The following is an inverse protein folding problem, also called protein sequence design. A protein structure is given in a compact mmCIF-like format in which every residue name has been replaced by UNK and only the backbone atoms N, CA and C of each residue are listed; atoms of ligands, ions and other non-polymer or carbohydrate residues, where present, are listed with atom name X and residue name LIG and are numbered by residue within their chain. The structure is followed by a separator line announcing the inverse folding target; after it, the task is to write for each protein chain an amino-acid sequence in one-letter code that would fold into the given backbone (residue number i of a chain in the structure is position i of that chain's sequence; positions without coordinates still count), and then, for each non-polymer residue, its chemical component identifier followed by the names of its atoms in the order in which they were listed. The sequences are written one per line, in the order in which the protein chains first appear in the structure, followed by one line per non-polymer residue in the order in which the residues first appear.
data_IF_152651605225
#
_entry.id   IF_152651605225
#
_cell.length_a   1.000
_cell.length_b   1.000
_cell.length_c   1.000
_cell.angle_alpha   90.00
_cell.angle_beta   90.00
_cell.angle_gamma   90.00
#
_symmetry.space_group_name_H-M   'P 1'
#
loop_
_entity.id
_entity.type
_entity.pdbx_description
1 polymer ?
#
# COMPACT_ATOMS: atom_id res chain seq x y z
N UNK A 1 31.14 -9.09 18.59
CA UNK A 1 29.64 -9.21 18.06
C UNK A 1 28.72 -9.99 19.41
N UNK A 2 28.10 -8.40 19.96
CA UNK A 2 27.97 -9.03 21.48
C UNK A 2 26.56 -9.64 21.54
N UNK A 3 26.56 -10.16 23.25
CA UNK A 3 25.85 -11.21 23.89
C UNK A 3 24.50 -10.69 23.54
N UNK A 4 24.27 -9.40 23.32
CA UNK A 4 22.69 -8.83 22.87
C UNK A 4 21.98 -9.35 22.10
N UNK A 5 22.86 -9.67 20.74
CA UNK A 5 22.81 -9.94 19.37
C UNK A 5 21.83 -10.85 19.52
N UNK A 6 22.47 -11.95 20.46
CA UNK A 6 22.35 -13.48 20.13
C UNK A 6 20.98 -13.57 21.16
N UNK A 7 20.98 -12.90 22.05
CA UNK A 7 19.09 -12.91 23.12
C UNK A 7 18.52 -12.54 22.26
N UNK A 8 18.07 -11.54 21.59
CA UNK A 8 17.45 -11.17 20.45
C UNK A 8 17.02 -12.71 19.49
N UNK A 9 18.44 -12.81 18.83
CA UNK A 9 17.89 -14.11 17.80
C UNK A 9 17.22 -15.39 18.02
N UNK A 10 17.35 -15.15 19.61
CA UNK A 10 16.97 -16.87 20.34
C UNK A 10 15.60 -16.04 20.70
N UNK A 11 15.23 -15.32 21.14
CA UNK A 11 13.75 -14.82 20.93
C UNK A 11 12.71 -14.60 19.84
N UNK A 12 13.66 -14.20 18.82
CA UNK A 12 13.35 -14.27 16.75
C UNK A 12 12.82 -15.84 16.60
N UNK A 13 13.88 -16.97 17.33
CA UNK A 13 13.67 -18.21 16.55
C UNK A 13 12.71 -19.01 17.65
N UNK A 14 12.56 -18.45 18.99
CA UNK A 14 11.34 -18.71 19.67
C UNK A 14 9.67 -18.40 19.27
N UNK A 15 9.76 -17.60 18.23
CA UNK A 15 8.42 -16.67 17.71
C UNK A 15 8.19 -17.44 16.89
N UNK A 16 9.02 -18.63 15.91
CA UNK A 16 8.16 -19.62 14.91
C UNK A 16 7.88 -20.81 15.75
N UNK A 17 8.33 -21.13 16.95
CA UNK A 17 7.49 -21.87 17.45
C UNK A 17 6.17 -22.00 18.29
N UNK A 18 5.22 -23.08 17.93
CA UNK A 18 4.05 -22.82 17.56
C UNK A 18 3.03 -22.62 18.96
N UNK A 19 3.32 -22.35 20.09
CA UNK A 19 3.05 -22.00 21.45
C UNK A 19 2.69 -20.69 21.69
N UNK A 20 1.34 -20.85 21.66
CA UNK A 20 0.53 -19.18 22.33
C UNK A 20 1.58 -18.31 23.44
N UNK A 21 1.55 -19.30 24.44
CA UNK A 21 2.17 -18.74 25.77
C UNK A 21 3.69 -18.10 25.22
N UNK A 22 4.50 -18.62 24.37
CA UNK A 22 5.67 -17.84 24.14
C UNK A 22 5.24 -16.63 23.29
N UNK A 23 4.63 -16.44 22.30
CA UNK A 23 4.15 -15.17 21.56
C UNK A 23 4.09 -14.36 22.81
N UNK A 24 3.28 -14.54 23.65
CA UNK A 24 2.55 -13.71 25.01
C UNK A 24 3.85 -13.17 25.67
N UNK A 25 4.84 -14.12 25.95
CA UNK A 25 6.05 -13.94 26.55
C UNK A 25 6.90 -12.53 25.74
N UNK A 26 7.34 -12.56 25.02
CA UNK A 26 7.64 -11.98 23.81
C UNK A 26 6.85 -10.70 23.58
N UNK A 27 5.78 -10.57 23.61
CA UNK A 27 5.06 -9.41 23.44
C UNK A 27 5.01 -8.95 24.70
N UNK A 28 4.67 -9.21 25.98
CA UNK A 28 5.10 -8.59 27.16
C UNK A 28 6.63 -7.88 27.04
N UNK A 29 7.86 -8.90 26.77
CA UNK A 29 8.93 -8.11 26.23
C UNK A 29 9.14 -7.05 25.55
N UNK A 30 8.69 -7.45 24.76
CA UNK A 30 8.48 -6.50 23.28
C UNK A 30 7.95 -5.03 23.98
N UNK A 31 7.15 -5.17 24.85
CA UNK A 31 6.06 -4.13 25.69
C UNK A 31 6.81 -3.26 26.33
N UNK A 32 7.88 -4.07 27.20
CA UNK A 32 8.84 -3.65 28.27
C UNK A 32 9.79 -3.33 28.31
N UNK A 33 10.73 -3.32 27.22
CA UNK A 33 11.88 -2.77 26.57
C UNK A 33 11.80 -1.37 26.45
N UNK A 34 12.81 -0.40 27.35
CA UNK A 34 13.31 0.69 27.17
C UNK A 34 14.19 0.85 25.83
N UNK A 35 14.33 0.25 25.19
CA UNK A 35 14.86 -0.29 23.92
C UNK A 35 14.43 -0.65 22.67
N UNK A 36 12.98 -0.29 22.85
CA UNK A 36 12.05 -0.89 21.58
C UNK A 36 12.31 -0.28 20.63
N UNK A 37 13.20 0.64 19.71
CA UNK A 37 13.56 0.86 18.43
C UNK A 37 14.59 -0.05 17.99
N UNK A 38 15.43 -0.70 18.52
CA UNK A 38 16.62 -1.70 18.01
C UNK A 38 15.62 -2.73 17.74
N UNK A 39 14.86 -3.51 18.89
CA UNK A 39 13.98 -4.95 18.78
C UNK A 39 13.14 -4.64 17.60
N UNK A 40 12.75 -3.28 17.29
CA UNK A 40 11.48 -3.18 16.52
C UNK A 40 12.23 -3.33 14.82
N UNK A 41 13.54 -2.66 15.43
CA UNK A 41 14.33 -2.67 13.76
C UNK A 41 14.53 -4.37 13.14
N UNK A 42 15.02 -4.83 14.39
CA UNK A 42 15.52 -6.09 14.54
C UNK A 42 14.25 -7.27 13.65
N UNK A 43 12.65 -7.40 14.05
CA UNK A 43 11.45 -7.75 14.01
C UNK A 43 11.64 -7.24 12.23
N UNK A 44 11.75 -6.01 11.90
CA UNK A 44 11.61 -5.83 10.78
C UNK A 44 12.28 -6.33 9.39
N UNK A 45 13.14 -6.34 9.76
CA UNK A 45 14.42 -7.10 8.93
C UNK A 45 13.72 -8.65 9.09
N UNK A 46 13.96 -9.31 10.14
CA UNK A 46 13.37 -10.71 10.26
C UNK A 46 11.92 -11.13 9.55
N UNK A 47 11.21 -10.27 9.30
CA UNK A 47 9.86 -10.40 8.64
C UNK A 47 10.09 -10.23 7.24
N UNK A 48 11.21 -8.85 6.69
CA UNK A 48 11.59 -9.30 5.47
C UNK A 48 12.24 -10.61 4.62
N UNK A 49 12.98 -11.10 5.57
CA UNK A 49 13.48 -12.47 5.36
C UNK A 49 12.20 -14.06 5.39
N UNK A 50 11.80 -13.70 6.56
CA UNK A 50 10.99 -14.66 7.14
C UNK A 50 9.33 -15.23 6.28
N UNK A 51 8.70 -13.91 6.26
CA UNK A 51 7.57 -13.05 6.18
C UNK A 51 6.85 -14.07 7.47
N UNK A 52 7.35 -14.05 8.36
CA UNK A 52 6.73 -14.84 9.65
C UNK A 52 5.38 -13.83 10.38
N UNK A 53 4.29 -14.49 9.99
CA UNK A 53 3.39 -13.77 10.77
C UNK A 53 3.10 -13.78 11.66
N UNK A 54 3.66 -14.46 13.12
CA UNK A 54 3.81 -13.90 14.43
C UNK A 54 4.41 -12.56 14.33
N UNK A 55 5.68 -12.12 13.81
CA UNK A 55 5.92 -10.76 13.73
C UNK A 55 5.29 -9.60 13.28
N UNK A 56 4.11 -9.94 12.22
CA UNK A 56 3.25 -8.92 11.95
C UNK A 56 2.21 -8.61 12.97
N UNK A 57 1.87 -10.03 13.84
CA UNK A 57 1.54 -9.21 15.08
C UNK A 57 1.77 -8.47 16.40
N UNK A 58 2.76 -8.82 16.62
CA UNK A 58 3.72 -7.96 17.28
C UNK A 58 4.15 -6.50 16.89
N UNK A 59 5.00 -6.47 15.37
CA UNK A 59 5.02 -5.49 14.96
C UNK A 59 3.60 -4.56 15.53
N UNK A 60 2.82 -5.20 15.00
CA UNK A 60 1.01 -4.66 15.00
C UNK A 60 0.27 -4.26 15.84
N UNK A 61 1.29 -4.70 17.15
CA UNK A 61 0.64 -3.65 18.50
C UNK A 61 1.80 -2.59 18.73
N UNK A 62 2.35 -2.02 18.22
CA UNK A 62 3.37 -0.87 18.15
C UNK A 62 2.52 0.27 18.16
N UNK A 63 2.78 1.21 19.48
CA UNK A 63 2.47 1.92 20.07
C UNK A 63 3.31 3.56 19.94
N UNK A 64 2.55 4.38 19.99
CA UNK A 64 3.85 5.73 20.38
C UNK A 64 4.22 5.65 21.19
N UNK A 65 6.20 5.79 21.08
CA UNK A 65 6.58 6.72 20.37
C UNK A 65 7.16 5.81 19.04
N UNK A 66 6.67 4.61 19.21
CA UNK A 66 8.05 3.56 18.57
C UNK A 66 7.23 3.43 16.77
N UNK A 67 6.17 4.00 16.56
CA UNK A 67 5.49 3.77 14.97
C UNK A 67 6.59 4.90 14.47
N UNK A 68 7.68 5.45 14.60
CA UNK A 68 8.69 6.34 13.98
C UNK A 68 9.87 5.84 12.91
N UNK A 69 10.27 5.03 14.09
CA UNK A 69 11.18 3.62 13.70
C UNK A 69 11.02 2.76 12.78
N UNK A 70 9.34 2.02 13.06
CA UNK A 70 8.74 1.24 12.38
C UNK A 70 8.64 2.29 11.02
N UNK A 71 8.37 3.39 10.92
CA UNK A 71 8.14 3.97 9.40
C UNK A 71 9.19 4.28 8.94
N UNK A 72 10.31 4.63 9.21
CA UNK A 72 11.76 4.65 8.68
C UNK A 72 11.71 3.45 8.14
N UNK A 73 12.16 2.44 8.85
CA UNK A 73 12.27 0.96 8.52
C UNK A 73 11.47 0.54 7.21
N UNK A 74 10.15 0.43 7.48
CA UNK A 74 9.37 0.17 6.31
C UNK A 74 9.46 1.24 4.57
N UNK A 75 10.00 2.35 5.13
CA UNK A 75 10.34 3.45 4.71
C UNK A 75 11.96 2.83 3.46
N UNK A 76 12.76 2.54 4.18
CA UNK A 76 13.72 1.54 3.61
C UNK A 76 13.54 0.64 3.07
N UNK A 77 13.07 -0.22 3.41
CA UNK A 77 12.22 -1.17 2.19
C UNK A 77 11.46 -1.01 1.30
N UNK A 78 10.50 -0.09 1.46
CA UNK A 78 10.10 0.02 0.11
C UNK A 78 11.08 0.65 -1.09
N UNK A 79 12.01 1.24 -0.45
CA UNK A 79 13.46 1.96 -1.25
C UNK A 79 14.74 0.64 -1.96
N UNK A 80 14.13 -0.37 -1.11
CA UNK A 80 14.99 -1.73 -1.55
C UNK A 80 14.45 -2.40 -3.00
N UNK A 81 15.18 -2.43 -4.05
CA UNK A 81 13.89 -3.69 -5.02
C UNK A 81 14.05 -4.96 -4.21
N UNK A 82 15.13 -5.46 -3.57
CA UNK A 82 14.97 -6.92 -3.06
C UNK A 82 13.82 -7.12 -1.93
N UNK A 83 13.54 -5.99 -1.18
CA UNK A 83 12.49 -6.03 0.21
C UNK A 83 11.34 -5.10 -0.21
N UNK A 84 11.01 -4.59 -1.05
CA UNK A 84 9.85 -3.57 -1.52
C UNK A 84 8.56 -4.69 -1.70
N UNK A 85 8.42 -5.46 -2.44
CA UNK A 85 7.35 -6.18 -2.01
C UNK A 85 6.96 -7.12 -0.71
N UNK A 86 7.94 -6.79 0.16
CA UNK A 86 7.73 -7.82 1.62
C UNK A 86 7.49 -6.35 2.18
N UNK A 87 7.85 -5.27 2.75
CA UNK A 87 7.54 -4.28 2.95
C UNK A 87 6.13 -3.70 2.32
N UNK A 88 6.16 -3.38 1.35
CA UNK A 88 4.67 -2.84 0.99
C UNK A 88 3.06 -3.92 1.43
N UNK A 89 3.95 -5.37 1.86
CA UNK A 89 2.96 -6.19 2.34
C UNK A 89 2.91 -6.04 3.93
N UNK A 90 3.78 -5.93 4.55
CA UNK A 90 3.65 -6.03 5.94
C UNK A 90 2.95 -4.39 6.00
N UNK A 91 3.32 -3.25 5.38
CA UNK A 91 2.37 -2.10 5.69
C UNK A 91 1.47 -2.45 5.39
N UNK A 92 0.68 -2.90 4.29
CA UNK A 92 -0.76 -3.55 4.23
C UNK A 92 -1.20 -4.09 5.24
N UNK A 93 -0.72 -4.96 5.73
CA UNK A 93 -0.92 -5.90 7.01
C UNK A 93 -1.05 -4.59 8.09
N UNK A 94 -0.32 -3.90 8.58
CA UNK A 94 -0.65 -2.80 9.52
C UNK A 94 -1.57 -2.21 9.34
N UNK A 95 -1.97 -1.63 8.40
CA UNK A 95 -2.79 -0.45 8.08
C UNK A 95 -4.31 -0.96 8.31
N UNK A 96 -3.99 -1.95 7.58
CA UNK A 96 -5.45 -3.00 8.01
C UNK A 96 -6.24 -3.06 9.70
N UNK A 97 -4.87 -3.24 10.91
CA UNK A 97 -5.71 -3.98 11.94
C UNK A 97 -5.80 -1.87 12.48
N UNK A 98 -5.93 -0.91 11.78
CA UNK A 98 -6.53 0.81 12.21
C UNK A 98 -5.15 1.14 13.46
N UNK A 99 -4.15 1.02 13.17
CA UNK A 99 -3.45 1.49 14.79
C UNK A 99 -3.39 3.01 14.45
N UNK A 100 -3.50 3.86 16.02
CA UNK A 100 -3.82 4.43 16.48
C UNK A 100 -2.30 5.60 15.75
N UNK A 101 -1.36 5.51 15.41
CA UNK A 101 -0.39 6.01 14.69
C UNK A 101 -0.72 6.45 12.97
N UNK A 102 -1.82 5.33 12.56
CA UNK A 102 -1.70 5.45 11.37
C UNK A 102 -1.67 6.85 10.02
N UNK A 103 -2.32 7.67 11.08
CA UNK A 103 -2.78 9.02 10.63
C UNK A 103 -0.88 10.28 10.82
N UNK A 104 -0.05 9.47 11.00
CA UNK A 104 1.32 10.17 10.97
C UNK A 104 2.02 9.02 9.56
N UNK A 105 1.48 8.74 9.08
CA UNK A 105 1.30 7.89 7.75
C UNK A 105 1.96 9.19 7.25
N UNK A 106 0.61 9.84 6.45
CA UNK A 106 0.64 11.23 5.47
C UNK A 106 2.03 12.40 5.96
N UNK A 107 2.61 11.92 6.92
CA UNK A 107 3.86 12.88 7.30
C UNK A 107 5.15 12.58 6.97
N UNK A 108 5.00 11.41 7.42
CA UNK A 108 6.21 10.60 7.11
C UNK A 108 6.86 9.76 5.24
N UNK A 109 8.23 10.10 5.59
CA UNK A 109 8.52 9.54 4.07
C UNK A 109 7.89 8.34 3.11
N UNK A 110 7.50 7.36 3.98
CA UNK A 110 6.69 6.19 3.23
C UNK A 110 5.63 6.58 2.69
N UNK A 111 4.71 7.60 2.68
CA UNK A 111 3.70 7.47 2.13
C UNK A 111 4.44 8.40 0.29
N UNK A 112 5.23 8.62 0.54
CA UNK A 112 6.13 9.51 -0.73
C UNK A 112 6.92 8.29 -1.70
N UNK A 113 7.11 7.25 -0.65
CA UNK A 113 8.15 6.29 -1.36
C UNK A 113 6.92 5.17 -1.85
N UNK A 114 5.76 4.96 -1.61
CA UNK A 114 4.48 4.33 -1.88
C UNK A 114 4.36 4.93 -3.00
N UNK A 115 3.94 6.47 -3.49
CA UNK A 115 3.43 7.00 -4.63
C UNK A 115 4.76 6.48 -5.63
N UNK A 116 5.65 7.11 -5.23
CA UNK A 116 7.07 6.88 -5.95
C UNK A 116 7.41 5.42 -6.52
N UNK A 117 7.30 3.98 -5.96
CA UNK A 117 7.24 2.52 -6.18
C UNK A 117 5.92 2.69 -7.41
N UNK A 118 4.31 3.03 -6.99
CA UNK A 118 3.11 3.11 -7.87
C UNK A 118 3.45 3.53 -9.31
N UNK A 119 3.94 4.73 -9.18
CA UNK A 119 4.63 5.39 -10.35
C UNK A 119 5.80 4.69 -11.56
N UNK A 120 6.92 3.95 -10.73
CA UNK A 120 7.93 3.74 -11.12
C UNK A 120 7.96 2.19 -11.25
N UNK A 121 7.12 1.43 -10.62
CA UNK A 121 7.58 -0.41 -10.90
C UNK A 121 6.88 -0.81 -11.91
N UNK A 122 7.48 -2.13 -12.54
CA UNK A 122 6.58 -2.94 -13.41
C UNK A 122 6.49 -4.15 -13.17
N UNK A 123 6.73 -4.50 -11.89
CA UNK A 123 6.25 -6.12 -11.36
C UNK A 123 4.70 -5.86 -11.14
N UNK A 124 3.81 -6.57 -11.63
CA UNK A 124 2.51 -6.61 -11.41
C UNK A 124 2.22 -6.97 -9.79
N UNK A 125 2.94 -7.62 -9.29
CA UNK A 125 2.40 -8.67 -7.96
C UNK A 125 2.96 -6.78 -7.00
N UNK A 126 3.77 -6.31 -7.18
CA UNK A 126 4.07 -5.04 -6.26
C UNK A 126 3.10 -3.75 -6.67
N UNK A 127 2.60 -3.32 -8.44
CA UNK A 127 1.66 -2.28 -8.19
C UNK A 127 0.51 -3.13 -7.53
N UNK A 128 -0.14 -4.60 -7.46
CA UNK A 128 -1.55 -4.63 -6.80
C UNK A 128 -1.51 -4.55 -5.35
N UNK A 129 -0.17 -4.69 -4.78
CA UNK A 129 0.06 -4.75 -3.69
C UNK A 129 0.17 -3.00 -3.28
N UNK A 130 0.40 -2.70 -3.54
CA UNK A 130 1.23 -1.06 -3.62
C UNK A 130 -0.32 -0.14 -3.41
N UNK A 131 -1.68 -0.75 -4.67
CA UNK A 131 -2.70 0.07 -4.77
C UNK A 131 -3.29 -0.19 -3.22
N UNK A 132 -3.74 -1.52 -3.48
CA UNK A 132 -4.44 -2.12 -2.67
C UNK A 132 -4.20 -1.12 -1.09
N UNK A 133 -2.96 -1.15 -0.44
CA UNK A 133 -2.26 -0.31 0.52
C UNK A 133 -3.05 0.85 0.35
N UNK A 134 -2.74 1.73 -1.21
CA UNK A 134 -2.94 3.16 -1.31
C UNK A 134 -4.82 3.67 -0.91
N UNK A 135 -4.96 2.25 -1.47
CA UNK A 135 -6.73 2.65 -1.08
C UNK A 135 -7.28 2.45 0.06
N UNK A 136 -6.41 1.36 1.33
CA UNK A 136 -6.73 1.39 2.11
C UNK A 136 -6.33 2.48 3.15
N UNK A 137 -5.28 2.94 2.93
CA UNK A 137 -4.70 4.33 3.11
C UNK A 137 -5.08 5.37 3.48
N UNK A 138 -5.88 5.47 2.11
CA UNK A 138 -6.79 7.41 1.58
C UNK A 138 -7.46 7.55 2.47
N UNK A 139 -8.39 6.81 3.06
CA UNK A 139 -9.75 7.13 4.08
C UNK A 139 -9.33 7.05 5.39
N UNK A 140 -7.73 6.77 5.94
CA UNK A 140 -7.19 6.92 7.00
C UNK A 140 -6.44 8.12 7.30
N UNK A 141 -6.46 8.60 6.09
CA UNK A 141 -5.10 10.18 5.93
C UNK A 141 -6.12 11.09 5.26
N UNK A 142 -7.26 11.30 5.25
CA UNK A 142 -7.99 12.21 4.55
C UNK A 142 -7.15 13.88 3.92
N UNK A 143 -6.29 14.34 4.78
CA UNK A 143 -5.63 15.16 5.35
C UNK A 143 -4.62 15.34 4.26
N UNK A 144 -4.05 14.23 3.81
CA UNK A 144 -2.78 14.21 2.94
C UNK A 144 -3.57 14.50 1.69
N UNK A 145 -4.99 15.01 1.19
CA UNK A 145 -5.23 15.07 0.02
C UNK A 145 -4.96 16.49 -0.43
N UNK A 146 -4.79 17.62 0.26
CA UNK A 146 -4.07 18.51 0.26
C UNK A 146 -2.83 19.10 -0.01
N UNK A 147 -1.82 18.18 -0.18
CA UNK A 147 -0.60 17.59 -0.21
C UNK A 147 -0.27 17.14 -1.05
N UNK A 148 -0.82 16.13 -1.63
CA UNK A 148 -0.54 15.16 -2.50
C UNK A 148 -1.70 14.79 -3.32
N UNK A 149 -2.76 15.58 -3.50
CA UNK A 149 -3.75 15.28 -4.71
C UNK A 149 -3.58 14.86 -5.68
N UNK A 150 -3.10 15.53 -6.58
CA UNK A 150 -2.23 14.94 -7.94
C UNK A 150 -1.23 13.89 -7.83
N UNK A 151 -0.48 13.88 -6.85
CA UNK A 151 0.28 13.01 -7.14
C UNK A 151 -0.81 11.22 -7.03
N UNK A 152 -1.80 11.33 -6.07
CA UNK A 152 -2.86 10.31 -6.18
C UNK A 152 -3.12 10.12 -7.53
N UNK A 153 -3.23 10.89 -8.01
CA UNK A 153 -3.88 11.10 -9.60
C UNK A 153 -3.20 10.68 -10.54
N UNK A 154 -2.45 11.24 -10.34
CA UNK A 154 -0.84 10.85 -11.50
C UNK A 154 -1.04 8.80 -11.30
N UNK A 155 -0.91 8.18 -10.20
CA UNK A 155 -0.49 7.28 -9.54
C UNK A 155 -1.51 6.12 -10.40
N UNK A 156 -3.18 6.79 -10.28
CA UNK A 156 -4.33 6.73 -11.26
C UNK A 156 -4.00 6.30 -12.65
N UNK A 157 -3.65 7.80 -13.05
CA UNK A 157 -3.70 7.67 -14.59
C UNK A 157 -2.65 6.47 -14.99
N UNK A 158 -1.02 6.20 -14.21
CA UNK A 158 -0.34 5.82 -14.67
C UNK A 158 -0.48 4.12 -15.02
N UNK A 159 -1.75 3.76 -13.41
CA UNK A 159 -1.97 2.09 -12.91
C UNK A 159 -2.88 1.97 -14.50
N UNK A 160 -4.03 2.86 -14.67
CA UNK A 160 -4.39 2.67 -15.97
C UNK A 160 -3.83 2.33 -16.82
N UNK A 161 -2.89 2.91 -17.48
CA UNK A 161 -2.33 3.08 -19.04
C UNK A 161 -1.56 2.07 -18.82
N UNK A 162 -0.69 1.30 -17.34
CA UNK A 162 -0.28 0.31 -17.28
C UNK A 162 -0.68 -1.11 -17.42
N UNK A 163 -1.76 -1.35 -17.61
CA UNK A 163 -2.95 -1.95 -17.31
C UNK A 163 -3.39 -2.55 -19.03
N UNK A 164 -3.71 -1.02 -19.77
CA UNK A 164 -3.53 -1.36 -20.81
C UNK A 164 -2.49 -1.37 -21.72
N UNK A 165 -1.20 -0.98 -21.87
CA UNK A 165 -0.21 -0.83 -22.51
C UNK A 165 0.16 -2.64 -22.52
N UNK A 166 0.18 -3.52 -21.33
CA UNK A 166 0.80 -4.90 -20.88
C UNK A 166 0.05 -6.00 -20.34
N UNK A 167 -0.76 -6.20 -21.36
CA UNK A 167 -1.60 -7.02 -21.64
C UNK A 167 -1.18 -8.54 -21.44
N UNK A 168 0.00 -8.43 -21.88
CA UNK A 168 0.88 -10.06 -22.39
C UNK A 168 2.26 -9.90 -21.19
N UNK A 169 2.14 -9.44 -20.44
CA UNK A 169 3.80 -9.05 -19.59
C UNK A 169 3.75 -10.05 -18.22
N UNK A 170 1.90 -10.39 -18.24
CA UNK A 170 1.38 -11.02 -16.69
C UNK A 170 0.78 -12.00 -16.76
N UNK A 171 0.46 -13.21 -15.40
CA UNK A 171 -0.43 -14.20 -15.53
C UNK A 171 -2.11 -13.25 -15.27
N UNK A 172 -2.90 -13.77 -16.84
CA UNK A 172 -4.19 -13.15 -16.48
C UNK A 172 -4.71 -12.92 -15.31
N UNK A 173 -4.40 -13.70 -14.33
CA UNK A 173 -5.44 -13.44 -12.76
C UNK A 173 -4.95 -11.97 -12.24
N UNK A 174 -3.56 -11.81 -12.17
CA UNK A 174 -2.62 -10.66 -11.71
C UNK A 174 -3.29 -9.34 -12.73
N UNK A 175 -3.30 -9.48 -13.94
CA UNK A 175 -4.42 -8.07 -14.81
C UNK A 175 -5.43 -8.07 -13.71
N UNK A 176 -6.51 -8.71 -13.75
CA UNK A 176 -7.47 -8.92 -13.15
C UNK A 176 -7.56 -8.24 -12.07
N UNK A 177 -6.40 -8.63 -10.81
CA UNK A 177 -6.43 -7.76 -9.33
C UNK A 177 -5.86 -6.82 -9.97
N UNK A 178 -5.21 -6.25 -10.49
CA UNK A 178 -4.66 -4.16 -11.04
C UNK A 178 -5.99 -3.96 -11.09
N UNK A 179 -6.50 -4.60 -12.49
CA UNK A 179 -7.80 -3.79 -12.84
C UNK A 179 -8.98 -3.93 -11.85
N UNK A 180 -8.87 -4.72 -10.61
CA UNK A 180 -9.97 -4.01 -9.97
C UNK A 180 -9.71 -3.45 -8.76
N UNK A 181 -8.42 -3.14 -8.67
CA UNK A 181 -7.57 -2.63 -7.66
C UNK A 181 -7.80 -0.78 -8.22
N UNK A 182 -7.07 -0.44 -9.96
CA UNK A 182 -7.19 0.76 -10.22
C UNK A 182 -8.74 1.31 -10.36
N UNK A 183 -9.98 0.04 -10.52
CA UNK A 183 -11.51 0.51 -10.36
C UNK A 183 -11.55 0.78 -8.61
N UNK A 184 -10.97 0.28 -8.15
CA UNK A 184 -11.60 0.44 -6.17
C UNK A 184 -10.69 1.54 -5.91
N UNK A 185 -9.76 2.11 -6.96
CA UNK A 185 -8.94 3.26 -6.52
C UNK A 185 -9.90 4.41 -7.25
N UNK A 186 -10.45 4.23 -8.46
CA UNK A 186 -11.31 5.19 -9.06
C UNK A 186 -12.75 5.81 -8.16
N UNK A 187 -13.41 4.63 -7.56
CA UNK A 187 -13.68 4.92 -6.25
C UNK A 187 -13.59 6.15 -5.32
N UNK A 188 -12.10 5.49 -4.59
CA UNK A 188 -11.76 5.74 -3.67
C UNK A 188 -11.49 7.61 -3.89
N UNK A 189 -10.68 7.75 -5.25
CA UNK A 189 -10.13 9.53 -5.88
C UNK A 189 -11.88 10.15 -5.75
N UNK A 190 -12.62 9.45 -6.57
CA UNK A 190 -14.12 9.93 -6.74
C UNK A 190 -14.79 10.44 -5.50
N UNK A 191 -14.78 9.18 -4.53
CA UNK A 191 -15.57 9.47 -3.19
C UNK A 191 -15.10 10.56 -2.41
N UNK A 192 -14.06 10.86 -2.05
CA UNK A 192 -13.12 11.54 -1.77
C UNK A 192 -12.32 13.29 -2.23
N UNK A 193 -12.81 13.38 -3.50
CA UNK A 193 -12.38 14.13 -3.96
C UNK A 193 -12.71 15.01 -5.88
N UNK A 194 -14.36 14.49 -5.60
CA UNK A 194 -15.03 14.28 -7.09
C UNK A 194 -14.92 15.53 -8.07
N UNK A 195 -14.57 16.68 -7.72
CA UNK A 195 -14.51 18.26 -8.93
C UNK A 195 -13.21 18.20 -9.08
N UNK A 196 -11.98 18.01 -8.36
CA UNK A 196 -10.96 18.01 -8.74
C UNK A 196 -10.42 16.16 -9.37
N UNK A 197 -10.90 15.55 -9.06
CA UNK A 197 -10.78 14.24 -10.09
C UNK A 197 -11.36 14.38 -11.12
N UNK A 198 -12.85 14.91 -11.22
CA UNK A 198 -13.52 15.24 -12.60
C UNK A 198 -12.46 16.11 -13.27
N UNK A 199 -12.49 17.00 -13.10
CA UNK A 199 -11.35 17.84 -13.21
C UNK A 199 -10.04 17.29 -14.15
N UNK A 200 -9.17 16.53 -13.40
CA UNK A 200 -8.05 16.04 -13.81
C UNK A 200 -8.32 14.83 -15.08
N UNK A 201 -9.24 14.16 -14.57
CA UNK A 201 -9.86 13.06 -16.09
C UNK A 201 -9.98 13.96 -17.20
N UNK A 202 -10.54 14.92 -16.87
CA UNK A 202 -11.18 16.06 -18.31
C UNK A 202 -9.47 16.16 -19.17
N UNK A 203 -9.17 16.96 -17.82
CA UNK A 203 -7.40 17.26 -18.49
C UNK A 203 -6.58 16.10 -19.03
N UNK A 204 -6.56 15.14 -18.39
CA UNK A 204 -5.29 14.06 -18.83
C UNK A 204 -6.03 13.12 -20.04
N UNK A 205 -7.53 13.14 -19.99
CA UNK A 205 -7.92 11.74 -20.58
C UNK A 205 -8.44 12.55 -21.91
N UNK A 206 -8.95 13.78 -22.38
CA UNK A 206 -8.84 15.03 -23.54
C UNK A 206 -7.94 14.10 -24.31
N UNK A 207 -6.67 14.34 -24.20
CA UNK A 207 -5.55 13.88 -25.58
C UNK A 207 -5.90 12.51 -26.00
N UNK A 208 -6.01 12.47 -26.88
CA UNK A 208 -6.31 10.77 -28.02
C UNK A 208 -5.35 9.82 -27.71
N UNK A 209 -4.10 10.02 -27.10
CA UNK A 209 -3.53 9.09 -26.84
C UNK A 209 -3.81 8.25 -25.21
N UNK A 210 -4.56 9.44 -24.48
CA UNK A 210 -5.22 8.50 -23.44
C UNK A 210 -6.26 8.18 -23.72
N UNK A 211 -7.54 8.75 -24.71
CA UNK A 211 -8.44 7.96 -24.61
C UNK A 211 -8.81 6.61 -24.69
N UNK A 212 -8.21 5.87 -25.71
CA UNK A 212 -8.54 4.20 -25.36
C UNK A 212 -8.23 3.58 -24.14
N UNK A 213 -6.97 3.94 -23.36
CA UNK A 213 -6.59 3.28 -21.74
C UNK A 213 -8.11 3.86 -21.17
N UNK A 214 -8.97 5.02 -21.32
CA UNK A 214 -9.61 5.25 -20.67
C UNK A 214 -10.70 4.43 -20.88
N UNK A 215 -11.37 3.99 -22.42
CA UNK A 215 -12.52 3.84 -22.81
C UNK A 215 -12.48 2.09 -22.36
N UNK A 216 -11.07 1.80 -22.47
CA UNK A 216 -11.15 0.33 -21.82
C UNK A 216 -11.11 -0.12 -20.18
N UNK A 217 -10.99 0.71 -20.04
CA UNK A 217 -11.09 1.15 -18.15
C UNK A 217 -12.61 0.69 -17.91
N UNK A 218 -13.20 1.77 -18.62
CA UNK A 218 -14.65 1.39 -18.48
C UNK A 218 -15.48 0.48 -19.52
N UNK A 219 -14.91 -0.53 -20.55
CA UNK A 219 -15.61 -1.68 -21.07
C UNK A 219 -14.95 -2.80 -19.89
N UNK A 220 -14.17 -2.77 -19.10
CA UNK A 220 -14.60 -4.21 -18.76
C UNK A 220 -14.55 -4.33 -17.37
N UNK A 221 -15.12 -3.88 -16.88
CA UNK A 221 -16.41 -3.59 -15.62
C UNK A 221 -16.87 -4.77 -15.91
N UNK A 222 -16.77 -5.67 -14.64
CA UNK A 222 -17.07 -6.76 -14.84
C UNK A 222 -18.78 -6.73 -14.02
N UNK A 223 -18.95 -5.33 -13.09
CA UNK A 223 -20.27 -5.26 -12.61
C UNK A 223 -21.19 -4.53 -14.21
N UNK A 224 -22.03 -5.18 -14.64
CA UNK A 224 -22.55 -4.35 -15.96
C UNK A 224 -23.78 -4.01 -15.34
N UNK A 225 -23.95 -3.76 -13.94
CA UNK A 225 -25.49 -3.24 -13.42
C UNK A 225 -25.15 -2.80 -11.97
N UNK A 226 -24.18 -1.87 -11.68
CA UNK A 226 -24.26 -0.70 -11.09
C UNK A 226 -23.71 0.57 -11.74
N UNK A 227 -24.45 1.87 -10.96
CA UNK A 227 -24.55 3.03 -11.33
C UNK A 227 -23.34 3.57 -11.76
N UNK A 228 -22.33 2.77 -11.43
CA UNK A 228 -20.78 3.82 -11.69
C UNK A 228 -20.78 3.66 -13.20
N UNK A 229 -21.39 2.40 -14.07
CA UNK A 229 -21.10 2.20 -15.47
C UNK A 229 -21.89 3.52 -16.01
N UNK A 230 -23.10 3.92 -15.77
CA UNK A 230 -23.85 5.20 -15.54
C UNK A 230 -23.02 6.54 -15.71
N UNK A 231 -22.38 6.45 -14.32
CA UNK A 231 -20.85 7.60 -13.97
C UNK A 231 -19.99 7.82 -15.17
N UNK A 232 -19.94 6.95 -15.45
CA UNK A 232 -18.53 6.76 -16.35
C UNK A 232 -18.92 6.87 -17.95
N UNK A 233 -19.91 6.41 -18.29
CA UNK A 233 -20.80 6.74 -19.71
C UNK A 233 -20.92 8.17 -19.71
N UNK A 234 -21.53 8.25 -18.79
CA UNK A 234 -22.08 10.08 -18.62
C UNK A 234 -20.78 11.05 -18.77
N UNK A 235 -19.40 10.85 -18.10
CA UNK A 235 -18.44 11.30 -18.01
C UNK A 235 -17.65 11.28 -19.89
N UNK A 236 -18.02 9.89 -20.31
CA UNK A 236 -17.59 9.65 -21.52
C UNK A 236 -18.25 10.75 -22.45
N UNK A 237 -19.65 10.52 -22.65
CA UNK A 237 -20.94 11.13 -23.54
C UNK A 237 -20.34 12.91 -23.33
N UNK A 238 -20.23 13.39 -21.91
CA UNK A 238 -19.45 14.78 -21.69
C UNK A 238 -18.01 15.27 -22.31
N UNK A 239 -17.68 14.21 -22.56
CA UNK A 239 -15.97 14.28 -23.50
C UNK A 239 -15.86 14.30 -24.80
N UNK A 240 -17.15 14.14 -25.43
CA UNK A 240 -17.51 14.20 -26.78
C UNK A 240 -17.69 15.10 -27.33
#
# INVERSE_FOLDING_TARGET
MSKEQVSISELLLSLDSSELQEAERVRAAFVLSDRGGTVLSSLVEYYLDSSSSQVVLLLSSTREPHHKVLLEKLNESLNRPGTRLAGLTLLGHLIRKQPPWVHHISQSAVLPSLLRCLKTEGDVVVLITGVLVLITLLPMIPQAGKQHIYDFFDVFGRLASWTYRNPGHAPVSHLIHLHAGVYSLFHRLYGMFPCNFISYLRLHYSMKENLGTFQELIKVSPDQNSGCKYQLLLFSDNMS
#
